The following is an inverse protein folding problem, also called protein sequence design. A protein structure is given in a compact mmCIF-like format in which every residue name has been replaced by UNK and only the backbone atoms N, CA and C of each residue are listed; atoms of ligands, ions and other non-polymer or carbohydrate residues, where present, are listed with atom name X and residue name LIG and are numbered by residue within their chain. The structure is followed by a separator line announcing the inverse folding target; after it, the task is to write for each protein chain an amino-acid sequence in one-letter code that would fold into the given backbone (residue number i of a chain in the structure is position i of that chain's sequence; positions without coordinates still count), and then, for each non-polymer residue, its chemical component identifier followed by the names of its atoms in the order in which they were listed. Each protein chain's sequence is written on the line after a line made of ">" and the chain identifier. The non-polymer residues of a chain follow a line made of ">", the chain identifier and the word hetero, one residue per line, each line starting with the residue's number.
data_IF_283000876475
#
_entry.id   IF_283000876475
#
_cell.length_a   1.000
_cell.length_b   1.000
_cell.length_c   1.000
_cell.angle_alpha   90.00
_cell.angle_beta   90.00
_cell.angle_gamma   90.00
#
_symmetry.space_group_name_H-M   'P 1'
#
loop_
_entity.id
_entity.type
_entity.pdbx_description
1 polymer ?
#
# COMPACT_ATOMS: atom_id res chain seq x y z
N UNK A 1 7.83 19.11 -10.38
CA UNK A 1 6.92 18.74 -9.70
C UNK A 1 6.63 19.83 -8.66
N UNK A 2 5.48 20.02 -8.66
CA UNK A 2 5.39 21.29 -7.48
C UNK A 2 4.96 20.17 -6.27
N UNK A 3 5.72 20.53 -4.64
CA UNK A 3 5.16 20.10 -3.59
C UNK A 3 3.76 20.70 -2.96
N UNK A 4 2.95 19.81 -2.44
CA UNK A 4 1.40 20.51 -1.88
C UNK A 4 1.21 19.63 -1.04
N UNK A 5 0.78 20.79 -0.11
CA UNK A 5 0.34 20.57 1.24
C UNK A 5 -1.46 19.64 0.90
N UNK A 6 -2.30 19.00 1.75
CA UNK A 6 -3.59 18.93 2.11
C UNK A 6 -3.71 18.16 0.63
N UNK A 7 -3.74 17.40 -0.37
CA UNK A 7 -3.66 16.92 -1.33
C UNK A 7 -4.30 15.74 -1.44
N UNK A 8 -5.46 15.70 -2.04
CA UNK A 8 -6.73 15.06 -2.11
C UNK A 8 -6.73 13.91 -3.31
N UNK A 9 -6.49 12.57 -2.73
CA UNK A 9 -6.30 11.20 -3.44
C UNK A 9 -8.01 10.87 -3.28
N UNK A 10 -9.04 11.04 -4.01
CA UNK A 10 -10.27 10.45 -4.20
C UNK A 10 -10.93 11.29 -3.25
N UNK A 11 -11.27 10.40 -1.50
CA UNK A 11 -11.85 10.92 -0.75
C UNK A 11 -10.81 11.17 0.68
N UNK A 12 -10.10 10.88 0.35
CA UNK A 12 -8.77 10.75 0.93
C UNK A 12 -8.25 12.12 0.96
N UNK A 13 -7.55 12.82 2.45
CA UNK A 13 -6.91 13.48 2.46
C UNK A 13 -5.50 13.31 2.79
N UNK A 14 -4.30 13.53 2.01
CA UNK A 14 -3.00 12.90 1.86
C UNK A 14 -2.19 14.50 2.70
N UNK A 15 -1.27 14.30 3.96
CA UNK A 15 -0.84 15.23 3.89
C UNK A 15 0.06 16.19 3.40
N UNK A 16 0.43 15.11 1.74
CA UNK A 16 1.51 16.00 0.99
C UNK A 16 0.85 15.57 -0.23
N UNK A 17 1.47 15.92 -1.53
CA UNK A 17 1.60 15.16 -2.72
C UNK A 17 3.02 14.37 -3.19
N UNK A 18 3.73 13.62 -1.68
CA UNK A 18 5.21 12.87 -2.06
C UNK A 18 4.66 11.51 -1.81
N UNK A 19 5.20 10.79 -2.67
CA UNK A 19 4.39 9.33 -2.24
C UNK A 19 5.89 8.37 -2.71
N UNK A 20 6.12 7.57 -1.59
CA UNK A 20 6.76 6.57 -1.73
C UNK A 20 6.74 5.38 -2.96
N UNK A 21 7.67 4.94 -3.77
CA UNK A 21 7.09 4.04 -4.71
C UNK A 21 7.27 2.74 -3.64
N UNK A 22 6.58 1.58 -4.27
CA UNK A 22 6.58 0.73 -4.08
C UNK A 22 7.94 -0.56 -4.39
N UNK A 23 8.90 -0.83 -3.78
CA UNK A 23 10.16 -1.48 -4.80
C UNK A 23 10.34 -3.07 -3.66
N UNK A 24 10.42 -3.91 -4.49
CA UNK A 24 10.43 -5.07 -4.27
C UNK A 24 11.35 -5.75 -3.60
N UNK A 25 11.47 -6.26 -2.36
CA UNK A 25 12.45 -6.97 -1.78
C UNK A 25 12.65 -6.01 -0.83
N UNK A 26 12.19 -4.36 -0.95
CA UNK A 26 12.84 -3.24 -0.31
C UNK A 26 12.10 -2.68 0.82
N UNK A 27 11.05 -2.67 -0.01
CA UNK A 27 9.55 -1.87 0.79
C UNK A 27 8.82 -2.67 1.67
N UNK A 28 9.74 -3.34 2.48
CA UNK A 28 9.44 -3.85 3.47
C UNK A 28 8.80 -3.24 4.83
N UNK A 29 7.93 -4.05 5.65
CA UNK A 29 7.23 -3.11 7.16
C UNK A 29 8.48 -2.48 7.75
N UNK A 30 9.72 -2.39 8.13
CA UNK A 30 10.96 -1.76 8.74
C UNK A 30 11.11 -0.80 7.81
N UNK A 31 11.31 -0.78 6.57
CA UNK A 31 11.53 0.08 5.41
C UNK A 31 10.56 1.15 5.73
N UNK A 32 9.00 0.72 5.56
CA UNK A 32 8.04 1.67 5.48
C UNK A 32 7.71 2.23 6.72
N UNK A 33 8.23 1.67 7.94
CA UNK A 33 8.21 2.30 9.24
C UNK A 33 9.17 3.57 9.27
N UNK A 34 10.13 3.45 9.13
CA UNK A 34 11.29 3.62 8.99
C UNK A 34 11.30 5.29 7.85
N UNK A 35 10.15 4.95 6.81
CA UNK A 35 10.21 6.14 5.97
C UNK A 35 8.71 6.81 6.35
N UNK A 36 8.17 6.89 7.24
CA UNK A 36 7.20 7.18 7.62
C UNK A 36 7.47 8.45 8.26
N UNK A 37 8.72 8.12 8.88
CA UNK A 37 9.52 9.31 9.69
C UNK A 37 9.41 10.19 9.07
N UNK A 38 9.63 10.86 7.47
CA UNK A 38 9.91 11.57 6.64
C UNK A 38 8.68 12.19 6.13
N UNK A 39 8.04 11.65 6.73
CA UNK A 39 5.94 12.52 6.40
C UNK A 39 5.84 12.15 4.69
N UNK A 40 5.81 11.42 4.47
CA UNK A 40 5.49 10.96 2.70
C UNK A 40 3.76 11.60 3.05
N UNK A 41 3.01 11.63 1.33
CA UNK A 41 1.59 12.06 1.53
C UNK A 41 0.81 10.47 1.76
N UNK A 42 2.38 9.44 0.81
CA UNK A 42 1.16 8.46 0.85
C UNK A 42 2.69 6.94 0.75
N UNK A 43 2.56 5.85 1.35
CA UNK A 43 3.14 4.79 1.22
C UNK A 43 3.27 4.15 0.54
N UNK A 44 3.54 3.06 -0.35
CA UNK A 44 3.12 1.80 -0.90
C UNK A 44 3.42 0.30 -0.08
N UNK A 45 2.87 -0.50 -0.12
CA UNK A 45 3.42 -1.74 0.33
C UNK A 45 4.17 -2.19 -1.37
N UNK A 46 5.00 -3.29 -0.84
CA UNK A 46 5.22 -4.04 -1.96
C UNK A 46 4.56 -4.82 -2.68
N UNK A 47 4.47 -5.15 -4.02
CA UNK A 47 3.52 -5.64 -4.70
C UNK A 47 3.17 -7.28 -4.46
N UNK A 48 1.78 -7.59 -4.47
CA UNK A 48 1.13 -8.83 -3.83
C UNK A 48 0.88 -9.16 -5.33
N UNK A 49 0.95 -10.35 -5.48
CA UNK A 49 0.36 -11.06 -6.43
C UNK A 49 -1.12 -11.46 -6.26
N UNK A 50 -2.00 -11.29 -6.65
CA UNK A 50 -3.66 -11.76 -6.68
C UNK A 50 -3.56 -13.28 -6.55
N UNK A 51 -3.35 -13.99 -7.18
CA UNK A 51 -3.45 -15.58 -6.80
C UNK A 51 -2.78 -16.17 -5.47
N UNK A 52 -1.88 -15.24 -4.87
CA UNK A 52 -1.36 -15.56 -3.67
C UNK A 52 -2.64 -15.14 -2.45
N UNK A 53 -2.94 -13.81 -2.69
CA UNK A 53 -3.79 -13.34 -1.59
C UNK A 53 -5.18 -13.72 -2.07
N UNK A 54 -5.67 -14.19 -2.86
CA UNK A 54 -7.04 -15.26 -2.71
C UNK A 54 -7.30 -16.22 -2.06
N UNK A 55 -5.97 -16.92 -2.14
CA UNK A 55 -5.19 -18.15 -1.39
C UNK A 55 -5.56 -17.99 0.23
N UNK A 56 -5.40 -16.63 0.72
CA UNK A 56 -4.59 -16.63 1.77
C UNK A 56 -3.27 -17.04 2.30
N UNK A 57 -2.45 -17.02 1.24
CA UNK A 57 -1.03 -17.50 1.72
C UNK A 57 -0.75 -15.94 2.94
N UNK A 58 -0.12 -16.46 4.12
CA UNK A 58 0.48 -15.95 4.98
C UNK A 58 1.93 -14.73 4.60
N UNK A 59 2.16 -15.27 4.02
CA UNK A 59 3.13 -14.43 3.52
C UNK A 59 2.83 -13.40 2.67
N UNK A 60 2.31 -13.60 2.23
CA UNK A 60 1.15 -12.42 1.33
C UNK A 60 0.86 -11.31 2.10
N UNK A 61 0.07 -11.92 3.13
CA UNK A 61 -0.50 -11.26 4.20
C UNK A 61 0.66 -10.06 4.81
N UNK A 62 1.52 -10.51 5.25
CA UNK A 62 2.90 -9.90 5.75
C UNK A 62 3.30 -9.20 5.50
N UNK A 63 3.27 -8.78 3.88
CA UNK A 63 3.64 -8.11 2.77
C UNK A 63 2.51 -6.70 3.15
N UNK A 64 1.65 -6.86 3.96
CA UNK A 64 0.63 -6.03 4.07
C UNK A 64 0.58 -5.15 5.26
N UNK A 65 1.33 -5.70 5.96
CA UNK A 65 1.57 -5.69 7.32
C UNK A 65 1.50 -3.58 7.10
N UNK A 66 1.15 -3.61 8.38
CA UNK A 66 1.05 -1.90 8.56
C UNK A 66 0.61 -1.09 9.89
N UNK A 67 1.52 -0.35 10.38
CA UNK A 67 0.50 0.28 11.65
C UNK A 67 0.01 1.90 11.54
N UNK A 68 -0.33 2.48 12.32
CA UNK A 68 -1.07 4.01 11.81
C UNK A 68 -0.40 5.11 11.70
N UNK A 69 1.16 4.78 12.67
CA UNK A 69 2.09 5.53 12.54
C UNK A 69 2.47 5.94 10.77
N UNK A 70 2.09 4.98 10.20
CA UNK A 70 2.72 5.00 8.98
C UNK A 70 2.24 5.93 7.68
N UNK A 71 0.80 6.27 9.04
CA UNK A 71 -0.05 7.33 7.89
C UNK A 71 -0.93 6.22 6.80
N UNK A 72 -1.53 6.94 5.61
CA UNK A 72 -1.66 5.99 4.60
C UNK A 72 -1.00 5.40 3.96
N UNK A 73 -1.23 4.47 3.69
CA UNK A 73 -1.07 3.26 3.24
C UNK A 73 -1.56 2.48 1.71
N UNK A 74 -0.89 2.44 0.27
CA UNK A 74 -1.53 2.08 -0.55
C UNK A 74 -1.13 0.70 -0.64
N UNK A 75 -1.55 -0.37 -1.54
CA UNK A 75 -1.31 -1.66 -1.70
C UNK A 75 -1.48 -1.87 -3.63
N UNK A 76 -0.51 -2.51 -3.40
CA UNK A 76 -0.04 -3.07 -5.63
C UNK A 76 -0.36 -4.20 -5.31
N UNK A 77 -1.62 -4.53 -6.13
CA UNK A 77 -1.96 -5.74 -7.05
C UNK A 77 -1.16 -6.23 -8.36
N UNK A 78 -0.61 -7.27 -8.02
CA UNK A 78 -0.30 -7.84 -9.67
C UNK A 78 -1.08 -9.09 -10.02
N UNK A 79 -1.28 -9.26 -10.84
CA UNK A 79 -2.35 -10.38 -11.97
C UNK A 79 -2.84 -9.85 -13.01
N UNK A 80 -3.67 -10.61 -14.08
CA UNK A 80 -3.91 -10.57 -15.23
C UNK A 80 -5.80 -10.78 -15.11
N UNK A 81 -6.14 -11.39 -14.54
CA UNK A 81 -7.41 -11.96 -14.42
C UNK A 81 -8.10 -10.77 -13.56
N UNK A 82 -9.35 -10.64 -14.46
CA UNK A 82 -10.48 -9.79 -13.79
C UNK A 82 -11.04 -10.28 -12.57
N UNK A 83 -11.52 -11.38 -12.30
CA UNK A 83 -12.34 -12.12 -11.20
C UNK A 83 -11.54 -11.79 -10.13
N UNK A 84 -10.06 -12.14 -9.99
CA UNK A 84 -8.56 -12.08 -9.04
C UNK A 84 -8.90 -10.51 -8.78
N UNK A 85 -8.79 -10.06 -9.41
CA UNK A 85 -8.81 -8.24 -8.90
C UNK A 85 -10.33 -7.49 -8.06
N UNK A 86 -11.49 -8.03 -8.56
CA UNK A 86 -12.14 -8.00 -7.26
C UNK A 86 -12.29 -7.98 -6.55
N UNK A 87 -12.08 -9.94 -6.26
CA UNK A 87 -12.16 -10.27 -5.25
C UNK A 87 -10.61 -9.82 -4.37
N UNK A 88 -9.31 -10.13 -4.86
CA UNK A 88 -8.74 -9.11 -4.37
C UNK A 88 -8.37 -8.08 -3.46
N UNK A 89 -9.43 -7.18 -4.22
CA UNK A 89 -9.67 -5.75 -3.77
C UNK A 89 -10.85 -5.71 -2.64
N UNK A 90 -12.02 -6.69 -2.66
CA UNK A 90 -12.35 -7.14 -1.58
C UNK A 90 -11.82 -7.13 0.05
N UNK A 91 -10.46 -7.84 -0.27
CA UNK A 91 -9.69 -8.70 0.84
C UNK A 91 -9.03 -7.47 1.30
N UNK A 92 -8.09 -6.46 0.47
CA UNK A 92 -7.46 -5.01 0.57
C UNK A 92 -8.24 -4.05 1.53
N UNK A 93 -9.88 -4.19 0.89
CA UNK A 93 -10.39 -3.32 1.64
C UNK A 93 -10.96 -3.69 3.02
N UNK A 94 -11.06 -4.94 3.49
CA UNK A 94 -11.58 -5.42 4.60
C UNK A 94 -10.29 -5.09 5.80
N UNK A 95 -9.18 -5.14 4.83
CA UNK A 95 -7.90 -5.04 5.83
C UNK A 95 -7.82 -3.46 6.80
N UNK A 96 -8.52 -3.03 5.93
CA UNK A 96 -9.16 -1.32 6.60
C UNK A 96 -7.87 -0.19 5.66
#
# INVERSE_FOLDING_TARGET
>A
MSYQENFKLGKITLPNNIFYAPLAGCSDFPFRKMSAKFQPGLIYCEMVKMDALVRYDEGTFHMLDYDASMGPIGAQLCGAKPNLAAKSGRIIEDLG
#
